data_IF_563452921398
#
_entry.id   IF_563452921398
#
_cell.length_a   1.000
_cell.length_b   1.000
_cell.length_c   1.000
_cell.angle_alpha   90.00
_cell.angle_beta   90.00
_cell.angle_gamma   90.00
#
_symmetry.space_group_name_H-M   'P 1'
#
loop_
_entity.id
_entity.type
_entity.pdbx_description
1 polymer ?
#
# COMPACT_ATOMS: atom_id res chain seq x y z
N UNK A 1 -17.17 -4.06 3.76
CA UNK A 1 -16.15 -3.73 2.74
C UNK A 1 -16.57 -4.74 1.35
N UNK A 2 -16.92 -4.74 0.05
CA UNK A 2 -16.63 -5.61 -0.79
C UNK A 2 -15.62 -6.15 -1.50
N UNK A 3 -15.30 -7.29 -1.44
CA UNK A 3 -14.11 -7.76 -2.09
C UNK A 3 -13.46 -7.06 -3.01
N UNK A 4 -14.47 -6.20 -4.51
CA UNK A 4 -13.78 -5.42 -5.36
C UNK A 4 -13.27 -4.36 -4.88
N UNK A 5 -14.25 -3.83 -3.95
CA UNK A 5 -13.79 -2.24 -2.85
C UNK A 5 -12.58 -2.92 -2.55
N UNK A 6 -12.38 -3.55 -1.65
CA UNK A 6 -10.80 -4.31 -0.93
C UNK A 6 -10.12 -4.15 -1.85
N UNK A 7 -9.68 -5.04 -2.65
CA UNK A 7 -9.08 -5.03 -3.81
C UNK A 7 -8.35 -4.08 -5.16
N UNK A 8 -9.54 -3.41 -5.01
CA UNK A 8 -9.28 -1.90 -5.87
C UNK A 8 -8.38 -0.77 -4.94
N UNK A 9 -8.95 -0.85 -2.88
CA UNK A 9 -8.30 0.30 -2.59
C UNK A 9 -6.83 -0.10 -2.06
N UNK A 10 -6.41 -1.87 -2.43
CA UNK A 10 -5.00 -2.51 -2.04
C UNK A 10 -4.11 -1.91 -3.50
N UNK A 11 -4.67 -1.78 -4.28
CA UNK A 11 -4.28 -1.54 -5.79
C UNK A 11 -3.90 -0.46 -5.62
N UNK A 12 -4.81 0.54 -5.51
CA UNK A 12 -4.83 1.81 -5.12
C UNK A 12 -3.65 2.35 -4.34
N UNK A 13 -3.54 1.98 -3.09
CA UNK A 13 -2.42 2.13 -2.01
C UNK A 13 -0.77 1.96 -2.78
N UNK A 14 -1.11 0.60 -3.36
CA UNK A 14 0.43 0.16 -4.05
C UNK A 14 0.59 1.03 -5.14
N UNK A 15 -0.16 1.52 -6.16
CA UNK A 15 0.32 2.16 -6.62
C UNK A 15 0.58 3.87 -6.41
N UNK A 16 0.21 4.07 -5.09
CA UNK A 16 0.56 5.24 -4.62
C UNK A 16 2.32 5.16 -4.52
N UNK A 17 2.70 3.97 -3.64
CA UNK A 17 4.20 4.06 -2.98
C UNK A 17 5.16 3.98 -4.13
N UNK A 18 4.48 4.04 -5.95
CA UNK A 18 5.25 4.09 -6.34
C UNK A 18 5.81 5.74 -6.66
N UNK A 19 7.29 5.92 -6.64
CA UNK A 19 7.51 7.71 -6.97
C UNK A 19 7.46 8.33 -8.52
N UNK A 20 5.59 8.52 -8.87
CA UNK A 20 5.54 8.51 -10.35
C UNK A 20 6.23 10.14 -10.63
N UNK A 21 6.54 10.96 -9.37
CA UNK A 21 6.58 12.47 -9.99
C UNK A 21 7.82 12.89 -9.67
N UNK A 22 8.99 11.69 -9.12
CA UNK A 22 10.43 11.60 -9.48
C UNK A 22 11.62 11.64 -11.14
N UNK A 23 10.21 11.05 -12.24
CA UNK A 23 10.96 10.66 -13.21
C UNK A 23 11.77 12.07 -13.67
N UNK A 24 11.69 13.10 -13.11
CA UNK A 24 12.88 14.38 -13.34
C UNK A 24 13.19 15.28 -12.60
N UNK A 25 13.48 14.34 -11.60
CA UNK A 25 13.89 15.48 -10.45
C UNK A 25 15.69 15.52 -10.48
N UNK A 26 15.75 16.37 -10.65
CA UNK A 26 17.94 16.45 -10.93
C UNK A 26 18.25 16.24 -9.85
N UNK A 27 18.84 14.82 -9.05
CA UNK A 27 19.27 14.70 -8.02
C UNK A 27 19.07 15.36 -6.53
N UNK A 28 18.02 15.81 -6.52
CA UNK A 28 17.32 16.97 -5.11
C UNK A 28 17.37 15.80 -4.11
N UNK A 29 18.79 15.97 -3.15
CA UNK A 29 19.13 14.80 -2.06
C UNK A 29 19.34 15.89 -1.33
N UNK A 30 19.04 15.41 0.09
CA UNK A 30 19.59 15.87 1.10
C UNK A 30 19.98 15.32 1.80
N UNK A 31 21.21 15.78 2.28
CA UNK A 31 22.39 15.17 3.25
C UNK A 31 22.92 14.04 1.96
N UNK A 32 23.12 13.73 0.74
CA UNK A 32 23.48 12.82 -0.09
C UNK A 32 22.69 11.74 -0.47
N UNK A 33 21.21 11.67 0.20
CA UNK A 33 20.40 10.83 0.09
C UNK A 33 19.37 11.69 -0.94
N UNK A 34 18.97 10.15 -1.76
CA UNK A 34 18.10 10.76 -2.75
C UNK A 34 16.48 10.62 -2.46
N UNK A 35 15.38 12.13 -2.84
CA UNK A 35 14.15 12.27 -1.58
C UNK A 35 13.68 11.25 -2.20
N UNK A 36 13.26 10.45 -3.50
CA UNK A 36 12.71 9.68 -3.83
C UNK A 36 12.73 8.29 -3.39
N UNK A 37 13.73 8.17 -2.72
CA UNK A 37 14.02 6.48 -2.05
C UNK A 37 13.54 7.25 -0.40
N UNK A 38 13.30 7.92 -0.04
CA UNK A 38 12.98 8.58 1.03
C UNK A 38 11.45 7.88 0.89
N UNK A 39 10.76 8.64 0.12
CA UNK A 39 9.31 9.09 0.04
C UNK A 39 9.14 7.23 -0.46
N UNK A 40 10.01 6.02 -1.06
CA UNK A 40 9.65 4.73 -1.20
C UNK A 40 9.44 4.52 -0.02
N UNK A 41 10.77 4.24 1.04
CA UNK A 41 10.95 3.52 1.97
C UNK A 41 9.59 3.83 3.05
N UNK A 42 9.24 5.02 2.79
CA UNK A 42 7.90 5.62 4.07
C UNK A 42 6.62 5.12 3.22
N UNK A 43 6.62 5.38 2.40
CA UNK A 43 5.20 5.14 1.52
C UNK A 43 5.03 3.05 1.64
N UNK A 44 6.29 2.59 1.47
CA UNK A 44 6.49 1.09 1.82
C UNK A 44 5.75 0.65 3.18
N UNK A 45 6.26 1.52 4.28
CA UNK A 45 6.44 1.16 5.39
C UNK A 45 4.79 1.50 5.42
N UNK A 46 4.18 2.40 5.24
CA UNK A 46 2.69 2.79 4.95
C UNK A 46 1.89 1.72 4.13
N UNK A 47 2.10 0.90 3.56
CA UNK A 47 1.24 -0.19 2.83
C UNK A 47 1.01 -0.70 3.88
N UNK A 48 2.83 -1.89 4.00
CA UNK A 48 2.79 -2.80 4.84
C UNK A 48 1.90 -2.77 6.59
N UNK A 49 1.74 -1.32 6.89
CA UNK A 49 0.73 -1.10 8.02
C UNK A 49 -0.55 -1.29 7.64
N UNK A 50 -0.75 -0.86 6.37
CA UNK A 50 -2.11 -0.80 5.94
C UNK A 50 -2.90 -2.41 5.61
N UNK A 51 -1.27 -2.86 4.86
CA UNK A 51 -1.53 -4.79 4.65
C UNK A 51 -2.07 -5.03 5.73
N UNK A 52 -1.37 -5.62 6.91
CA UNK A 52 -1.60 -5.84 7.76
C UNK A 52 -2.63 -5.51 8.36
N UNK A 53 -3.46 -4.23 8.50
CA UNK A 53 -4.39 -4.20 9.05
C UNK A 53 -5.55 -4.67 8.49
N UNK A 54 -5.53 -4.28 6.74
CA UNK A 54 -6.46 -4.93 5.89
C UNK A 54 -6.71 -7.22 6.14
N UNK A 55 -5.55 -6.98 6.30
CA UNK A 55 -5.27 -9.22 6.56
C UNK A 55 -6.13 -9.00 7.91
N UNK A 56 -5.93 -8.29 8.78
CA UNK A 56 -6.33 -8.74 10.45
C UNK A 56 -8.20 -8.08 10.29
N UNK A 57 -8.50 -7.22 9.77
CA UNK A 57 -9.84 -6.75 9.52
C UNK A 57 -10.56 -7.52 8.81
N UNK A 58 -10.60 -7.98 7.66
CA UNK A 58 -11.10 -8.71 6.11
C UNK A 58 -10.26 -9.69 5.34
N UNK A 59 -9.71 -10.74 6.65
CA UNK A 59 -9.19 -12.18 6.60
C UNK A 59 -10.56 -12.63 6.14
N UNK A 60 -11.44 -12.89 6.59
CA UNK A 60 -12.98 -13.64 6.56
C UNK A 60 -13.69 -13.40 5.25
N UNK A 61 -13.68 -12.28 4.76
CA UNK A 61 -14.05 -11.58 3.29
C UNK A 61 -13.16 -11.96 2.23
N UNK A 62 -11.69 -11.83 2.47
CA UNK A 62 -10.29 -12.66 1.53
C UNK A 62 -10.82 -13.66 1.57
N UNK A 63 -10.61 -14.73 2.65
CA UNK A 63 -10.27 -15.98 2.70
C UNK A 63 -12.10 -16.77 1.92
N UNK A 64 -13.02 -15.44 1.50
CA UNK A 64 -13.94 -16.39 1.37
C UNK A 64 -14.64 -17.72 2.35
N UNK A 65 -14.40 -16.78 3.24
CA UNK A 65 -15.21 -18.17 4.73
C UNK A 65 -16.60 -17.59 4.08
N UNK A 66 -17.14 -18.68 3.41
CA UNK A 66 -18.54 -18.68 3.65
C UNK A 66 -19.23 -18.69 5.37
N UNK A 67 -18.92 -17.58 5.93
CA UNK A 67 -19.90 -17.76 7.27
C UNK A 67 -21.15 -19.52 7.37
N UNK A 68 -20.42 -20.22 7.39
CA UNK A 68 -21.29 -21.56 7.51
C UNK A 68 -22.32 -20.96 8.72
N UNK A 69 -22.99 -19.99 9.05
CA UNK A 69 -24.03 -20.61 9.95
C UNK A 69 -24.81 -21.72 10.10
N UNK A 70 -23.65 -21.87 11.21
CA UNK A 70 -24.64 -23.70 11.33
C UNK A 70 -25.28 -22.97 12.28
#
# INVERSE_FOLDING_TARGET
MSRIKLYGLNIFLLLMTVPWFFINTKMESTGGFPHWALYALFSTLIYAISIFYFLHKYWSISASEKTLKK
#
